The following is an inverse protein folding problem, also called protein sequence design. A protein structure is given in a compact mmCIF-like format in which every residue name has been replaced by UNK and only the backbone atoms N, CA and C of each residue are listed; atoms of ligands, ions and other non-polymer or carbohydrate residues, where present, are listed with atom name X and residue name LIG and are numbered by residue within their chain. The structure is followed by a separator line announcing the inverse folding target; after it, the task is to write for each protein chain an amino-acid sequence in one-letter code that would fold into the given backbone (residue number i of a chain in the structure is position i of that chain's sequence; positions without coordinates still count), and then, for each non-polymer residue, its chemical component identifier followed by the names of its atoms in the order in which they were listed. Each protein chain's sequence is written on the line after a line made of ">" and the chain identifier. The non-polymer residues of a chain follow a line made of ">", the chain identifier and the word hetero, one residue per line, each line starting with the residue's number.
data_IF_807347514858
#
_entry.id   IF_807347514858
#
_cell.length_a   1.000
_cell.length_b   1.000
_cell.length_c   1.000
_cell.angle_alpha   90.00
_cell.angle_beta   90.00
_cell.angle_gamma   90.00
#
_symmetry.space_group_name_H-M   'P 1'
#
loop_
_entity.id
_entity.type
_entity.pdbx_description
1 polymer ?
#
# COMPACT_ATOMS: atom_id res chain seq x y z
N UNK A 1 11.58 12.70 -1.36
CA UNK A 1 11.38 11.88 -2.06
C UNK A 1 11.48 10.04 -2.62
N UNK A 2 10.88 9.12 -1.83
CA UNK A 2 11.19 7.72 -1.52
C UNK A 2 11.56 7.17 -2.50
N UNK A 3 12.64 6.33 -2.87
CA UNK A 3 12.77 5.68 -3.89
C UNK A 3 12.39 4.21 -3.68
N UNK A 4 11.30 3.34 -4.37
CA UNK A 4 10.85 2.19 -3.81
C UNK A 4 11.84 1.33 -4.50
N UNK A 5 12.18 1.48 -5.44
CA UNK A 5 12.92 0.60 -5.93
C UNK A 5 14.40 0.04 -5.25
N UNK A 6 14.91 1.56 -4.91
CA UNK A 6 16.26 1.31 -4.06
C UNK A 6 16.09 0.89 -2.42
N UNK A 7 14.61 0.59 -2.02
CA UNK A 7 14.47 0.29 -0.75
C UNK A 7 13.88 -1.24 -1.29
N UNK A 8 13.52 -1.74 -2.14
CA UNK A 8 13.30 -3.23 -2.57
C UNK A 8 14.70 -4.03 -2.93
N UNK A 9 15.32 -3.41 -3.71
CA UNK A 9 16.94 -3.41 -3.53
C UNK A 9 17.64 -4.01 -2.28
N UNK A 10 17.17 -3.28 -1.31
CA UNK A 10 17.75 -3.14 0.50
C UNK A 10 17.20 -3.57 1.72
N UNK A 11 17.34 -5.08 1.61
CA UNK A 11 16.65 -6.08 2.35
C UNK A 11 16.60 -5.33 3.85
N UNK A 12 17.99 -4.35 4.45
CA UNK A 12 17.54 -4.21 5.91
C UNK A 12 16.73 -3.01 5.68
N UNK A 13 16.95 -1.83 4.35
CA UNK A 13 15.43 -1.08 4.54
C UNK A 13 14.23 -1.38 4.02
N UNK A 14 14.09 -2.40 3.44
CA UNK A 14 13.03 -2.67 3.07
C UNK A 14 12.10 -3.91 4.62
N UNK A 15 12.81 -4.23 5.43
CA UNK A 15 12.02 -4.89 6.23
C UNK A 15 11.90 -3.78 7.35
N UNK A 16 12.98 -2.83 7.68
CA UNK A 16 12.68 -1.35 8.18
C UNK A 16 11.65 -0.43 8.17
N UNK A 17 11.10 -0.53 6.69
CA UNK A 17 10.04 0.03 6.63
C UNK A 17 8.66 -0.73 5.34
N UNK A 18 8.55 -1.98 5.78
CA UNK A 18 7.41 -2.94 5.62
C UNK A 18 7.39 -3.89 6.22
N UNK A 19 8.42 -4.17 7.42
CA UNK A 19 8.10 -5.21 8.50
C UNK A 19 8.85 -6.70 7.84
N UNK A 20 8.15 -6.71 6.68
CA UNK A 20 9.01 -8.02 5.61
C UNK A 20 9.96 -8.12 5.51
N UNK A 21 11.06 -9.34 5.01
CA UNK A 21 11.92 -9.34 4.51
C UNK A 21 11.36 -9.29 2.69
N UNK A 22 12.77 -9.67 1.82
CA UNK A 22 12.25 -9.74 0.59
C UNK A 22 11.70 -10.91 -0.28
N UNK A 23 11.73 -12.33 0.55
CA UNK A 23 11.28 -13.48 0.16
C UNK A 23 9.42 -13.67 0.33
N UNK A 24 9.29 -13.10 1.79
CA UNK A 24 7.85 -12.69 2.28
C UNK A 24 7.13 -11.75 1.70
N UNK A 25 7.91 -10.48 1.14
CA UNK A 25 7.63 -9.69 0.25
C UNK A 25 7.32 -10.16 -0.94
N UNK A 26 8.10 -10.78 -1.82
CA UNK A 26 7.82 -11.45 -3.83
C UNK A 26 6.58 -12.04 -3.04
N UNK A 27 6.42 -12.81 -2.33
CA UNK A 27 5.68 -14.23 -2.38
C UNK A 27 4.29 -13.42 -1.97
N UNK A 28 3.97 -12.66 -1.32
CA UNK A 28 2.78 -11.73 -1.01
C UNK A 28 2.31 -10.88 -2.41
N UNK A 29 2.98 -10.36 -3.08
CA UNK A 29 3.26 -9.38 -4.07
C UNK A 29 1.60 -10.16 -5.04
N UNK A 30 1.73 -10.99 -5.79
CA UNK A 30 1.25 -11.79 -6.46
C UNK A 30 -0.11 -12.13 -6.14
N UNK A 31 -0.39 -12.60 -4.69
CA UNK A 31 -1.65 -12.72 -4.20
C UNK A 31 -2.41 -11.33 -4.07
N UNK A 32 -1.43 -9.84 -3.55
CA UNK A 32 -2.43 -9.01 -3.37
C UNK A 32 -2.78 -8.59 -4.72
N UNK A 33 -1.07 -8.75 -5.81
CA UNK A 33 -2.28 -7.96 -7.16
C UNK A 33 -3.24 -8.54 -7.84
N UNK A 34 -3.30 -9.53 -7.72
CA UNK A 34 -4.59 -10.27 -8.09
C UNK A 34 -6.03 -9.54 -7.08
N UNK A 35 -6.09 -9.60 -6.52
CA UNK A 35 -7.22 -8.71 -5.51
C UNK A 35 -7.67 -7.78 -6.31
N UNK A 36 -6.45 -7.14 -6.17
CA UNK A 36 -6.54 -6.02 -6.51
C UNK A 36 -7.02 -5.69 -8.00
N UNK A 37 -6.31 -6.91 -8.35
CA UNK A 37 -7.27 -6.67 -10.18
C UNK A 37 -8.61 -6.77 -10.30
N UNK A 38 -9.19 -8.04 -9.33
CA UNK A 38 -10.49 -8.35 -9.49
C UNK A 38 -11.44 -7.18 -8.59
N UNK A 39 -11.12 -6.50 -7.44
CA UNK A 39 -11.45 -5.19 -6.63
C UNK A 39 -11.55 -4.11 -8.44
N UNK A 40 -10.49 -4.38 -9.02
CA UNK A 40 -10.79 -2.97 -10.23
C UNK A 40 -11.86 -3.46 -11.34
N UNK A 41 -12.34 -4.60 -11.47
CA UNK A 41 -12.97 -5.10 -12.56
C UNK A 41 -14.47 -5.07 -12.15
N UNK A 42 -14.73 -5.30 -10.31
CA UNK A 42 -16.32 -5.39 -9.74
C UNK A 42 -16.69 -4.00 -9.11
N UNK A 43 -15.74 -2.77 -9.48
CA UNK A 43 -16.04 -1.92 -9.37
C UNK A 43 -16.67 -0.88 -10.98
N UNK A 44 -17.97 -0.58 -10.70
CA UNK A 44 -18.79 0.01 -11.11
C UNK A 44 -17.79 1.43 -11.87
N UNK A 45 -17.66 1.53 -13.77
CA UNK A 45 -16.28 2.46 -14.13
C UNK A 45 -16.65 3.93 -14.13
N UNK A 46 -16.00 4.06 -12.74
CA UNK A 46 -15.55 5.90 -12.33
C UNK A 46 -14.81 6.46 -13.33
N UNK A 47 -15.03 7.73 -13.63
CA UNK A 47 -14.54 8.19 -14.67
C UNK A 47 -12.71 7.95 -14.63
N UNK A 48 -12.06 8.29 -15.46
CA UNK A 48 -10.38 8.67 -15.50
C UNK A 48 -9.91 9.06 -14.51
N UNK A 49 -9.52 8.64 -13.45
CA UNK A 49 -9.00 9.71 -12.02
C UNK A 49 -7.91 9.77 -13.36
N UNK A 50 -7.67 11.43 -13.61
CA UNK A 50 -6.97 11.68 -14.44
C UNK A 50 -6.18 13.40 -14.57
N UNK A 51 -7.16 14.31 -13.66
CA UNK A 51 -6.86 15.63 -13.14
C UNK A 51 -5.67 16.12 -12.78
N UNK A 52 -4.95 15.03 -11.76
CA UNK A 52 -4.11 15.07 -10.70
C UNK A 52 -2.75 14.38 -10.92
N UNK A 53 -1.51 15.19 -10.57
CA UNK A 53 -0.14 15.01 -10.56
C UNK A 53 -0.07 13.78 -10.62
N UNK A 54 0.76 13.12 -11.23
CA UNK A 54 0.84 11.50 -11.65
C UNK A 54 1.56 10.90 -10.51
N UNK A 55 0.45 10.08 -9.70
CA UNK A 55 1.26 9.24 -8.40
C UNK A 55 2.05 8.29 -8.35
N UNK A 56 3.15 8.23 -8.02
CA UNK A 56 4.46 7.17 -7.68
C UNK A 56 3.46 6.01 -7.69
N UNK A 57 2.51 5.74 -7.27
CA UNK A 57 2.06 4.49 -6.96
C UNK A 57 0.59 3.53 -8.37
N UNK A 58 1.55 3.57 -8.82
CA UNK A 58 1.38 2.98 -10.52
C UNK A 58 1.40 1.38 -10.40
N UNK A 59 2.25 0.82 -9.82
CA UNK A 59 2.57 -0.98 -10.34
C UNK A 59 1.85 -0.62 -8.90
N UNK A 60 1.42 -2.07 -9.07
CA UNK A 60 1.02 -2.93 -7.68
C UNK A 60 2.51 -3.12 -6.90
N UNK A 61 3.33 -3.08 -6.86
CA UNK A 61 4.52 -3.49 -5.83
C UNK A 61 4.67 -2.46 -4.78
N UNK A 62 4.38 -1.06 -5.98
CA UNK A 62 4.30 0.64 -5.10
C UNK A 62 3.12 0.61 -4.29
N UNK A 63 2.17 0.16 -4.77
CA UNK A 63 1.01 -0.07 -3.69
C UNK A 63 0.81 -0.82 -2.52
N UNK A 64 1.60 -1.97 -2.59
CA UNK A 64 1.74 -2.86 -1.70
C UNK A 64 3.11 -2.41 -0.74
N UNK A 65 4.09 -1.65 -1.46
CA UNK A 65 4.84 -1.18 -0.20
C UNK A 65 4.04 -0.07 0.63
N UNK A 66 3.75 0.93 -0.15
CA UNK A 66 2.89 2.07 0.85
C UNK A 66 1.97 1.16 1.98
N UNK A 67 1.02 0.60 1.64
CA UNK A 67 0.05 -0.18 2.25
C UNK A 67 0.90 -0.29 4.19
N UNK A 68 2.42 -1.12 3.38
CA UNK A 68 3.11 -1.97 4.64
C UNK A 68 3.74 -1.14 5.19
N UNK A 69 4.23 0.01 4.22
CA UNK A 69 5.02 1.23 4.82
C UNK A 69 3.76 2.04 5.98
N UNK A 70 2.73 2.22 5.81
CA UNK A 70 1.84 2.72 6.52
C UNK A 70 1.34 2.17 7.92
N UNK A 71 1.40 0.36 7.83
CA UNK A 71 0.77 0.09 8.83
C UNK A 71 2.69 -0.61 9.87
N UNK A 72 3.54 0.04 9.14
CA UNK A 72 4.69 -0.33 9.73
C UNK A 72 5.21 0.63 10.84
N UNK A 73 4.98 1.95 10.14
CA UNK A 73 5.58 3.18 10.44
C UNK A 73 4.56 3.97 10.81
N UNK A 74 3.01 3.94 10.81
CA UNK A 74 1.88 4.98 10.91
C UNK A 74 2.14 6.26 11.04
N UNK A 75 2.47 6.67 9.73
CA UNK A 75 2.57 7.91 9.54
C UNK A 75 1.57 8.84 9.27
N UNK A 76 1.61 10.11 9.11
CA UNK A 76 0.45 11.28 9.23
C UNK A 76 0.41 11.12 7.55
N UNK A 77 -0.89 11.13 7.12
CA UNK A 77 -1.17 11.42 5.57
C UNK A 77 -0.04 12.46 4.95
N UNK A 78 0.02 13.39 5.72
CA UNK A 78 1.05 14.70 4.62
C UNK A 78 2.38 14.01 5.22
N UNK A 79 3.22 13.57 6.11
CA UNK A 79 4.53 13.00 5.69
C UNK A 79 4.54 11.86 5.10
N UNK A 80 3.31 11.12 4.70
CA UNK A 80 3.05 9.70 3.67
C UNK A 80 2.99 10.74 2.18
N UNK A 81 2.20 11.93 2.19
CA UNK A 81 2.12 12.91 0.67
C UNK A 81 3.50 13.22 0.27
N UNK A 82 3.85 13.61 1.24
CA UNK A 82 6.00 14.22 0.86
C UNK A 82 6.63 12.94 0.56
N UNK A 83 6.76 12.14 0.97
CA UNK A 83 7.22 10.41 0.73
C UNK A 83 7.38 9.82 -0.38
N UNK A 84 5.67 9.39 -0.77
CA UNK A 84 5.49 9.15 -1.84
C UNK A 84 5.08 10.06 -3.19
N UNK A 85 4.99 11.53 -2.55
CA UNK A 85 4.83 12.58 -3.78
C UNK A 85 3.19 12.30 -4.28
N UNK A 86 2.64 12.74 -3.25
CA UNK A 86 0.71 12.40 -3.23
C UNK A 86 0.37 13.45 -2.45
N UNK A 87 -0.23 14.45 -2.85
CA UNK A 87 -1.44 15.21 -1.78
C UNK A 87 -1.63 14.31 -0.62
N UNK A 88 -2.14 14.76 0.47
CA UNK A 88 -2.97 14.19 2.02
C UNK A 88 -4.16 13.73 1.06
N UNK A 89 -4.74 14.21 0.70
CA UNK A 89 -6.16 13.40 0.19
C UNK A 89 -6.18 11.74 -0.60
N UNK A 90 -4.97 12.03 -1.67
CA UNK A 90 -4.28 11.12 -2.01
C UNK A 90 -4.11 10.11 -1.15
N UNK A 91 -2.81 9.98 -0.12
CA UNK A 91 -2.87 9.47 0.98
C UNK A 91 -3.66 8.34 1.25
N UNK A 92 -4.50 9.42 1.68
CA UNK A 92 -5.73 9.22 2.91
C UNK A 92 -6.69 7.79 1.87
N UNK A 93 -7.13 8.24 0.73
CA UNK A 93 -7.90 7.69 -0.45
C UNK A 93 -7.36 6.37 -0.66
N UNK A 94 -5.54 6.21 -1.03
CA UNK A 94 -4.91 5.03 -0.83
C UNK A 94 -4.44 3.95 -0.11
N UNK A 95 -4.13 4.41 1.55
CA UNK A 95 -4.56 3.62 2.45
C UNK A 95 -5.58 2.80 2.65
N UNK A 96 -7.06 3.58 2.62
CA UNK A 96 -8.07 3.01 3.07
C UNK A 96 -8.44 2.41 1.56
N UNK A 97 -7.98 2.10 0.49
CA UNK A 97 -8.77 1.56 -0.47
C UNK A 97 -7.25 0.34 -0.73
N UNK A 98 -6.32 0.17 -0.45
CA UNK A 98 -5.65 -0.75 0.05
C UNK A 98 -5.62 -1.62 1.34
N UNK A 99 -6.34 -1.09 2.48
CA UNK A 99 -6.05 -1.99 3.27
C UNK A 99 -7.04 -3.10 3.13
N UNK A 100 -8.14 -2.95 2.80
CA UNK A 100 -8.84 -4.43 2.67
C UNK A 100 -8.54 -5.34 1.94
N UNK A 101 -7.24 -4.90 0.54
CA UNK A 101 -6.76 -5.69 -0.53
C UNK A 101 -5.83 -6.28 0.54
N UNK A 102 -5.05 -5.79 1.22
CA UNK A 102 -4.19 -6.20 2.17
C UNK A 102 -4.37 -7.18 3.18
N UNK A 103 -5.34 -7.20 3.60
CA UNK A 103 -6.25 -8.21 4.66
C UNK A 103 -6.99 -9.28 3.94
N UNK A 104 -7.12 -9.31 2.56
CA UNK A 104 -7.60 -10.62 1.87
C UNK A 104 -6.79 -10.77 0.97
N UNK A 105 -5.31 -10.14 0.68
CA UNK A 105 -4.17 -10.67 0.33
C UNK A 105 -3.08 -11.65 1.45
N UNK A 106 -3.55 -11.57 2.84
CA UNK A 106 -3.08 -12.04 3.94
C UNK A 106 -3.79 -13.42 3.95
N UNK A 107 -5.07 -13.67 4.39
CA UNK A 107 -5.92 -14.19 4.18
C UNK A 107 -6.60 -14.21 5.59
N UNK A 108 -7.70 -14.45 6.71
CA UNK A 108 -8.33 -13.69 7.27
C UNK A 108 -7.95 -14.09 8.68
N UNK A 109 -6.59 -14.33 8.98
CA UNK A 109 -5.94 -14.13 10.03
C UNK A 109 -5.44 -12.71 10.57
N UNK A 110 -5.24 -12.04 9.74
CA UNK A 110 -5.28 -10.12 10.29
C UNK A 110 -6.28 -9.64 10.48
N UNK A 111 -7.00 -9.88 11.46
CA UNK A 111 -7.87 -9.47 12.38
C UNK A 111 -6.92 -8.37 12.98
N UNK A 112 -7.03 -7.12 12.25
CA UNK A 112 -6.43 -6.20 12.44
C UNK A 112 -6.98 -6.58 14.69
N UNK A 113 -6.41 -6.57 15.55
CA UNK A 113 -6.91 -6.53 16.98
C UNK A 113 -7.43 -5.21 16.96
N UNK A 114 -8.37 -5.40 17.13
CA UNK A 114 -9.81 -4.18 17.19
C UNK A 114 -9.49 -3.03 17.89
N UNK A 115 -9.46 -2.13 17.65
CA UNK A 115 -9.47 -0.71 18.66
C UNK A 115 -11.14 -0.81 19.21
N UNK A 116 -11.15 -1.47 20.14
CA UNK A 116 -12.25 -1.62 20.91
C UNK A 116 -11.46 -2.10 22.16
N UNK A 117 -10.94 -0.83 22.88
CA UNK A 117 -10.83 -0.27 24.12
C UNK A 117 -10.86 1.51 24.34
N UNK A 118 -12.00 1.42 25.27
CA UNK A 118 -11.65 2.86 25.15
C UNK A 118 -13.53 3.96 25.57
#
# INVERSE_FOLDING_TARGET
>A
MLSIDRVLRQDRLLRALTGLKRKAFEALLPRFSAVYQQRLLNRPRQRAIGGGRKSRLHRPQDKLFYILFYFKCYPTFDVAGVLFNIDRSQACTWMHRLQPILEAAFGEHLVLTRAQTG
#
